data_IF_074736223254
#
_entry.id   IF_074736223254
#
_cell.length_a   1.000
_cell.length_b   1.000
_cell.length_c   1.000
_cell.angle_alpha   90.00
_cell.angle_beta   90.00
_cell.angle_gamma   90.00
#
_symmetry.space_group_name_H-M   'P 1'
#
loop_
_entity.id
_entity.type
_entity.pdbx_description
1 polymer ?
#
# COMPACT_ATOMS: atom_id res chain seq x y z
N UNK A 1 -21.28 16.90 4.91
CA UNK A 1 -20.15 16.89 4.97
C UNK A 1 -18.78 17.22 4.88
N UNK A 2 -18.79 17.78 3.48
CA UNK A 2 -17.76 18.95 2.78
C UNK A 2 -18.60 19.67 3.14
N UNK A 3 -17.85 20.43 3.68
CA UNK A 3 -17.90 22.40 4.18
C UNK A 3 -17.37 23.39 2.84
N UNK A 4 -18.48 24.14 2.34
CA UNK A 4 -17.92 24.98 1.27
C UNK A 4 -16.55 25.53 0.82
N UNK A 5 -15.92 25.11 1.80
CA UNK A 5 -14.27 25.34 1.87
C UNK A 5 -13.35 24.38 1.16
N UNK A 6 -13.50 23.16 1.79
CA UNK A 6 -13.44 22.06 1.14
C UNK A 6 -13.34 21.47 -0.05
N UNK A 7 -14.39 22.27 -0.43
CA UNK A 7 -15.30 22.07 -1.85
C UNK A 7 -14.78 23.02 -2.65
N UNK A 8 -13.98 24.24 -2.49
CA UNK A 8 -13.37 24.76 -2.75
C UNK A 8 -12.30 24.48 -3.00
N UNK A 9 -11.43 24.51 -1.81
CA UNK A 9 -9.66 23.79 -2.27
C UNK A 9 -9.62 22.45 -3.24
N UNK A 10 -10.47 21.81 -3.31
CA UNK A 10 -10.25 20.65 -4.22
C UNK A 10 -10.69 21.14 -5.57
N UNK A 11 -11.59 22.09 -5.90
CA UNK A 11 -11.77 22.60 -7.29
C UNK A 11 -10.03 23.64 -7.68
N UNK A 12 -9.49 23.49 -6.97
CA UNK A 12 -8.13 24.51 -6.97
C UNK A 12 -6.79 23.54 -7.52
N UNK A 13 -7.42 22.18 -7.07
CA UNK A 13 -6.43 21.48 -7.09
C UNK A 13 -6.81 19.69 -7.19
N UNK A 14 -7.34 19.33 -8.19
CA UNK A 14 -8.37 18.39 -8.37
C UNK A 14 -7.58 16.67 -8.11
N UNK A 15 -6.24 17.21 -8.25
CA UNK A 15 -5.43 15.88 -7.98
C UNK A 15 -5.00 15.96 -6.63
N UNK A 16 -5.27 16.99 -5.59
CA UNK A 16 -5.33 16.47 -4.16
C UNK A 16 -6.15 15.40 -3.86
N UNK A 17 -6.36 14.38 -2.80
CA UNK A 17 -7.23 13.80 -2.04
C UNK A 17 -8.04 14.50 -1.06
N UNK A 18 -9.31 14.59 -1.68
CA UNK A 18 -10.26 14.92 -1.07
C UNK A 18 -9.98 14.78 0.58
N UNK A 19 -9.15 13.80 1.27
CA UNK A 19 -8.98 13.50 2.51
C UNK A 19 -7.94 14.50 3.33
N UNK A 20 -7.23 14.82 2.72
CA UNK A 20 -5.95 15.44 3.04
C UNK A 20 -6.69 17.01 3.80
N UNK A 21 -7.82 17.42 3.06
CA UNK A 21 -8.75 18.53 3.39
C UNK A 21 -9.91 18.81 4.92
N UNK A 22 -9.95 17.31 4.57
CA UNK A 22 -10.34 17.12 6.10
C UNK A 22 -9.43 17.14 7.36
N UNK A 23 -8.55 16.52 6.70
CA UNK A 23 -7.40 16.10 7.78
C UNK A 23 -7.50 17.44 8.68
N UNK A 24 -6.93 18.60 7.63
CA UNK A 24 -6.70 20.51 8.10
C UNK A 24 -7.71 20.78 9.38
N UNK A 25 -8.88 20.22 9.66
CA UNK A 25 -9.88 20.66 10.19
C UNK A 25 -10.10 19.75 11.31
N UNK A 26 -9.68 18.88 11.36
CA UNK A 26 -9.44 17.52 12.79
C UNK A 26 -8.18 18.19 13.78
N UNK A 27 -8.69 18.48 15.46
CA UNK A 27 -8.22 18.33 16.36
C UNK A 27 -8.74 17.69 17.67
N UNK A 28 -8.18 16.15 17.69
CA UNK A 28 -8.12 15.33 18.30
C UNK A 28 -6.69 13.99 18.20
N UNK A 29 -5.70 14.33 18.81
CA UNK A 29 -4.57 14.05 17.94
C UNK A 29 -5.17 12.02 18.76
N UNK A 30 -4.50 11.14 17.62
CA UNK A 30 -4.81 9.77 17.74
C UNK A 30 -5.81 8.89 17.98
N UNK A 31 -6.92 8.75 17.54
CA UNK A 31 -8.37 7.85 17.58
C UNK A 31 -7.55 6.77 16.09
N UNK A 32 -7.44 5.74 16.91
CA UNK A 32 -7.18 4.39 16.27
C UNK A 32 -7.72 4.71 15.09
N UNK A 33 -9.05 5.25 14.84
CA UNK A 33 -10.03 5.15 12.88
C UNK A 33 -9.10 5.85 12.35
N UNK A 34 -8.94 7.04 12.85
CA UNK A 34 -7.87 7.91 11.59
C UNK A 34 -6.45 7.28 11.05
N UNK A 35 -6.24 6.77 12.46
CA UNK A 35 -4.11 5.83 12.04
C UNK A 35 -4.86 4.43 11.05
N UNK A 36 -6.09 4.21 11.18
CA UNK A 36 -6.21 2.59 10.44
C UNK A 36 -6.85 3.31 9.51
N UNK A 37 -7.14 4.58 8.76
CA UNK A 37 -7.52 5.16 7.57
C UNK A 37 -6.30 5.24 6.85
N UNK A 38 -5.51 6.18 7.65
CA UNK A 38 -4.12 6.26 7.08
C UNK A 38 -3.37 5.32 6.62
N UNK A 39 -3.22 4.43 7.51
CA UNK A 39 -3.12 3.07 6.96
C UNK A 39 -3.17 2.31 6.06
N UNK A 40 -4.45 2.34 5.52
CA UNK A 40 -5.23 1.91 4.18
C UNK A 40 -4.27 2.87 3.60
N UNK A 41 -4.16 4.04 2.74
CA UNK A 41 -3.40 4.44 2.13
C UNK A 41 -2.33 4.10 2.09
N UNK A 42 -1.57 3.97 3.27
CA UNK A 42 -0.06 3.71 2.94
C UNK A 42 0.19 2.27 2.43
N UNK A 43 -0.74 1.56 2.89
CA UNK A 43 -0.59 0.06 2.39
C UNK A 43 -0.74 -0.26 0.37
N UNK A 44 -1.25 1.21 0.09
CA UNK A 44 -1.98 1.14 -1.03
C UNK A 44 -0.75 1.96 -2.07
N UNK A 45 0.62 2.62 -1.17
CA UNK A 45 1.94 3.43 -1.32
C UNK A 45 1.56 4.40 -2.01
N UNK A 46 0.05 5.33 -1.16
CA UNK A 46 0.06 6.41 -1.09
C UNK A 46 0.84 7.04 0.36
N UNK A 47 1.19 8.14 0.02
CA UNK A 47 1.98 9.05 1.54
C UNK A 47 0.37 9.33 2.37
N UNK A 48 0.25 9.27 3.62
CA UNK A 48 -0.40 9.26 5.08
C UNK A 48 -0.21 10.68 5.53
N UNK A 49 -1.07 11.23 6.23
CA UNK A 49 -1.07 12.27 6.75
C UNK A 49 -0.22 11.93 7.94
N UNK A 50 -0.28 10.82 8.94
CA UNK A 50 0.63 10.42 10.04
C UNK A 50 1.52 9.52 9.62
N UNK A 51 2.07 8.68 8.02
CA UNK A 51 2.65 7.76 7.97
C UNK A 51 3.37 8.45 6.55
N UNK A 52 4.46 8.59 5.89
CA UNK A 52 4.86 9.41 4.80
C UNK A 52 5.81 8.63 4.30
N UNK A 53 6.53 8.31 3.12
CA UNK A 53 7.30 7.35 2.27
C UNK A 53 8.67 8.60 2.34
N UNK A 54 9.67 7.89 3.15
CA UNK A 54 11.06 8.78 3.00
C UNK A 54 12.12 8.29 1.91
N UNK A 55 11.96 9.33 1.13
CA UNK A 55 12.20 8.34 -0.49
C UNK A 55 14.45 8.21 -0.01
N UNK A 56 14.64 9.30 1.09
CA UNK A 56 16.28 9.07 1.46
C UNK A 56 16.56 7.78 2.29
N UNK A 57 15.29 6.89 3.10
CA UNK A 57 16.00 5.78 3.80
C UNK A 57 15.21 5.11 2.83
N UNK A 58 14.28 5.01 1.93
CA UNK A 58 13.54 4.17 1.27
C UNK A 58 12.37 3.47 2.05
N UNK A 59 11.87 4.19 2.96
CA UNK A 59 10.44 3.43 4.22
C UNK A 59 9.81 4.32 4.09
N UNK A 60 8.68 3.92 5.23
CA UNK A 60 7.73 4.72 5.37
C UNK A 60 8.25 5.14 7.26
N UNK A 61 7.76 6.16 7.65
CA UNK A 61 8.31 7.10 8.42
C UNK A 61 7.27 7.56 9.27
N UNK A 62 7.09 7.59 10.60
CA UNK A 62 6.02 8.42 11.12
C UNK A 62 6.10 9.67 11.25
N UNK A 63 5.57 10.55 11.03
CA UNK A 63 5.55 11.92 11.55
C UNK A 63 6.01 12.73 12.85
N UNK A 64 7.51 13.16 12.87
CA UNK A 64 7.71 13.53 14.42
C UNK A 64 6.78 14.06 15.44
N UNK A 65 5.62 14.79 14.55
CA UNK A 65 4.63 15.17 15.63
C UNK A 65 3.91 14.41 16.10
N UNK A 66 3.48 13.00 15.55
CA UNK A 66 2.59 12.25 15.86
C UNK A 66 3.80 11.19 17.15
N UNK A 67 3.13 10.96 18.34
CA UNK A 67 3.70 9.80 19.55
C UNK A 67 2.66 9.13 20.51
N UNK A 68 2.95 8.23 19.34
CA UNK A 68 2.14 6.87 19.24
C UNK A 68 2.92 6.11 19.89
N UNK A 69 2.19 5.21 21.18
CA UNK A 69 2.90 3.98 21.82
C UNK A 69 3.74 3.16 21.37
N UNK A 70 5.01 2.79 21.59
CA UNK A 70 5.71 1.75 21.54
C UNK A 70 5.13 0.30 20.59
N UNK A 71 4.19 -0.42 21.74
CA UNK A 71 3.36 -1.01 20.37
C UNK A 71 2.56 -0.85 19.04
N UNK A 72 1.59 0.53 19.04
CA UNK A 72 1.80 0.71 18.25
C UNK A 72 1.99 1.23 16.95
N UNK A 73 3.12 1.53 17.78
CA UNK A 73 4.70 2.62 16.48
C UNK A 73 4.76 0.79 15.45
N UNK A 74 4.79 -0.32 16.77
CA UNK A 74 5.50 -1.81 15.83
C UNK A 74 4.41 -1.84 15.05
N UNK A 75 3.25 -1.85 15.25
CA UNK A 75 2.19 -2.67 13.72
C UNK A 75 1.73 -1.35 13.01
N UNK A 76 1.91 -0.22 13.07
CA UNK A 76 2.12 0.97 11.87
C UNK A 76 3.61 0.70 11.08
N UNK A 77 4.74 0.03 11.69
CA UNK A 77 5.71 0.22 10.50
C UNK A 77 5.56 -1.27 9.62
N UNK A 78 5.10 -2.20 10.89
CA UNK A 78 4.71 -3.79 10.26
C UNK A 78 3.16 -3.50 9.09
N UNK A 79 2.46 -2.65 9.35
CA UNK A 79 1.65 -2.42 8.02
C UNK A 79 1.95 -1.81 6.97
N UNK A 80 3.07 -0.68 7.34
CA UNK A 80 3.78 0.01 6.54
C UNK A 80 4.98 -0.51 5.55
N UNK A 81 5.55 -1.70 5.73
CA UNK A 81 6.18 -2.34 5.02
C UNK A 81 5.75 -3.10 4.09
N UNK A 82 4.14 -3.23 3.73
CA UNK A 82 3.81 -3.63 2.60
C UNK A 82 3.09 -2.66 1.66
N UNK A 83 3.17 -1.35 2.04
CA UNK A 83 3.18 -0.34 1.23
C UNK A 83 4.77 -0.31 0.23
N UNK A 84 5.60 -0.42 1.11
CA UNK A 84 7.15 0.00 0.67
C UNK A 84 7.37 -0.92 -0.47
N UNK A 85 6.74 -2.65 -0.13
CA UNK A 85 6.66 -3.67 -1.34
C UNK A 85 5.85 -3.51 -2.40
N UNK A 86 4.65 -2.72 -2.02
CA UNK A 86 4.05 -2.03 -2.89
C UNK A 86 4.50 -1.24 -3.90
N UNK A 87 5.04 0.20 -3.58
CA UNK A 87 5.63 1.04 -4.18
C UNK A 87 6.82 0.43 -5.19
N UNK A 88 7.61 -0.54 -4.63
CA UNK A 88 8.65 -1.26 -4.98
C UNK A 88 8.08 -2.24 -6.52
N UNK A 89 7.17 -2.55 -6.25
CA UNK A 89 6.60 -3.70 -7.15
C UNK A 89 5.71 -2.70 -8.55
N UNK A 90 4.77 -1.76 -7.94
CA UNK A 90 4.51 -1.09 -9.18
C UNK A 90 5.50 0.16 -9.80
N UNK A 91 6.80 0.53 -8.97
CA UNK A 91 7.85 0.84 -9.70
C UNK A 91 8.48 0.32 -10.54
N UNK A 92 8.49 -1.71 -10.76
CA UNK A 92 9.18 -2.37 -11.48
C UNK A 92 8.13 -2.34 -12.70
N UNK A 93 6.63 -2.66 -12.26
CA UNK A 93 5.77 -2.39 -13.54
C UNK A 93 5.56 -1.36 -14.49
N UNK A 94 5.93 -0.60 -13.63
CA UNK A 94 5.70 0.91 -14.77
C UNK A 94 7.91 1.20 -15.49
N UNK A 95 8.07 0.58 -14.95
CA UNK A 95 9.72 0.49 -15.71
C UNK A 95 9.20 -0.80 -16.99
N UNK A 96 8.99 -1.31 -16.72
CA UNK A 96 9.20 -2.63 -17.38
C UNK A 96 7.98 -2.49 -18.88
N UNK A 97 6.95 -1.43 -18.36
CA UNK A 97 6.04 -1.04 -19.48
C UNK A 97 6.90 0.30 -20.48
N UNK A 98 7.60 0.61 -20.17
CA UNK A 98 8.51 1.79 -21.00
C UNK A 98 9.33 1.13 -21.75
N UNK A 99 9.75 -0.02 -20.70
CA UNK A 99 10.81 -0.76 -21.88
C UNK A 99 10.65 -1.47 -22.92
N UNK A 100 11.03 -1.10 -24.28
CA UNK A 100 10.12 -1.42 -25.49
C UNK A 100 11.32 -2.71 -25.90
N UNK A 101 12.18 -2.82 -25.40
CA UNK A 101 13.27 -4.24 -25.72
C UNK A 101 12.73 -5.24 -24.43
N UNK A 102 12.16 -5.56 -23.57
CA UNK A 102 11.29 -6.12 -22.96
C UNK A 102 11.23 -7.59 -23.60
N UNK A 103 11.68 -8.57 -23.33
CA UNK A 103 11.53 -9.99 -24.04
C UNK A 103 10.28 -10.61 -23.64
N UNK A 104 9.31 -11.21 -24.71
CA UNK A 104 8.16 -11.34 -24.12
C UNK A 104 7.66 -12.11 -22.88
N UNK A 105 8.59 -13.08 -22.23
CA UNK A 105 8.67 -13.66 -20.75
C UNK A 105 8.31 -12.50 -19.77
N UNK A 106 9.33 -11.43 -20.21
CA UNK A 106 9.87 -10.32 -18.88
C UNK A 106 8.12 -9.48 -18.82
N UNK A 107 8.07 -9.68 -20.77
CA UNK A 107 6.46 -9.06 -20.23
C UNK A 107 5.54 -9.56 -19.62
N UNK A 108 5.45 -11.28 -20.01
CA UNK A 108 4.27 -11.89 -19.62
C UNK A 108 4.36 -11.74 -17.68
N UNK A 109 5.36 -12.08 -17.26
CA UNK A 109 6.08 -11.96 -15.56
C UNK A 109 5.83 -10.82 -15.32
N UNK A 110 5.92 -9.30 -16.00
CA UNK A 110 5.21 -8.17 -15.72
C UNK A 110 3.72 -8.22 -15.73
N UNK A 111 3.19 -8.09 -16.42
CA UNK A 111 1.71 -8.27 -16.81
C UNK A 111 0.78 -8.86 -15.59
N UNK A 112 1.61 -10.39 -15.54
CA UNK A 112 1.13 -11.17 -14.18
C UNK A 112 0.77 -10.47 -12.80
N UNK A 113 2.42 -9.48 -12.71
CA UNK A 113 2.36 -9.04 -11.21
C UNK A 113 2.07 -8.11 -11.03
N UNK A 114 1.44 -6.97 -12.45
CA UNK A 114 0.26 -6.03 -12.31
C UNK A 114 -1.04 -6.60 -12.12
N UNK A 115 -1.59 -7.60 -12.69
CA UNK A 115 -2.71 -8.30 -12.51
C UNK A 115 -2.99 -8.11 -11.23
N UNK A 116 -2.06 -8.99 -10.33
CA UNK A 116 -2.04 -9.29 -8.58
C UNK A 116 -2.04 -7.60 -8.43
N UNK A 117 -1.05 -6.77 -7.94
CA UNK A 117 -1.26 -5.50 -7.97
C UNK A 117 -2.88 -4.65 -7.70
N UNK A 118 -3.17 -4.68 -8.92
CA UNK A 118 -4.69 -3.96 -9.78
C UNK A 118 -5.41 -5.24 -8.95
N UNK A 119 -5.90 -6.41 -8.43
CA UNK A 119 -6.79 -7.36 -7.79
C UNK A 119 -6.36 -7.13 -6.01
N UNK A 120 -5.26 -6.54 -5.66
CA UNK A 120 -5.07 -6.33 -4.12
C UNK A 120 -5.82 -4.67 -4.02
N UNK A 121 -5.40 -3.90 -5.21
CA UNK A 121 -6.22 -2.13 -4.87
C UNK A 121 -7.58 -2.60 -4.84
N UNK A 122 -8.40 -3.57 -5.61
CA UNK A 122 -9.77 -3.97 -5.44
C UNK A 122 -9.91 -4.33 -4.50
N UNK A 123 -9.32 -5.53 -3.35
CA UNK A 123 -9.26 -5.80 -2.17
C UNK A 123 -9.53 -4.78 -1.34
N UNK A 124 -8.52 -3.80 -1.30
CA UNK A 124 -8.38 -2.75 -0.38
C UNK A 124 -9.40 -1.59 -0.52
N UNK A 125 -10.08 -1.65 -1.95
CA UNK A 125 -11.34 -0.57 -1.50
C UNK A 125 -12.59 -1.18 -1.18
N UNK A 126 -12.76 -2.57 -0.88
CA UNK A 126 -13.76 -3.34 -0.35
C UNK A 126 -13.45 -2.70 1.33
N UNK A 127 -12.50 -3.12 2.00
CA UNK A 127 -12.02 -2.46 2.99
C UNK A 127 -11.91 -1.52 3.39
N UNK A 128 -11.10 -0.29 2.58
CA UNK A 128 -11.88 1.10 3.09
C UNK A 128 -13.26 1.34 2.69
N UNK A 129 -14.12 0.65 1.98
CA UNK A 129 -15.96 0.45 2.15
C UNK A 129 -16.38 0.50 3.66
N UNK A 130 -15.88 -0.84 4.32
CA UNK A 130 -16.36 -1.25 5.18
C UNK A 130 -15.79 -0.35 6.76
N UNK A 131 -14.61 0.45 6.64
CA UNK A 131 -14.14 1.23 7.30
C UNK A 131 -15.14 2.73 7.29
N UNK A 132 -15.58 3.10 6.42
CA UNK A 132 -16.02 4.02 6.11
C UNK A 132 -17.29 4.08 6.70
N UNK A 133 -18.52 3.01 6.85
CA UNK A 133 -19.42 2.25 6.94
C UNK A 133 -19.77 2.42 8.49
N UNK A 134 -18.39 1.54 9.11
CA UNK A 134 -18.09 1.66 10.66
C UNK A 134 -17.95 2.74 11.10
N UNK A 135 -17.49 4.12 10.18
CA UNK A 135 -17.17 5.67 10.99
C UNK A 135 -18.01 6.04 10.91
N UNK A 136 -19.19 5.88 10.45
CA UNK A 136 -20.72 6.28 10.35
C UNK A 136 -21.46 5.84 11.58
N UNK A 137 -21.56 4.75 11.77
CA UNK A 137 -22.00 3.48 13.29
C UNK A 137 -20.92 3.51 14.38
N UNK A 138 -21.35 4.21 15.19
CA UNK A 138 -20.35 3.76 16.83
C UNK A 138 -18.95 2.71 16.75
N UNK A 139 -17.67 3.20 15.57
CA UNK A 139 -16.78 1.98 15.24
C UNK A 139 -16.66 1.12 16.05
N UNK A 140 -17.14 0.21 15.54
CA UNK A 140 -17.60 -1.19 16.25
C UNK A 140 -16.33 -1.70 16.47
N UNK A 141 -16.18 -2.62 17.16
CA UNK A 141 -14.65 -3.40 17.94
C UNK A 141 -14.08 -4.33 16.49
N UNK A 142 -14.50 -4.23 15.43
CA UNK A 142 -14.28 -5.00 14.50
C UNK A 142 -13.78 -4.42 13.42
N UNK A 143 -13.55 -3.28 13.03
CA UNK A 143 -12.35 -2.61 12.35
C UNK A 143 -11.24 -1.80 12.79
N UNK A 144 -10.25 -2.45 13.82
CA UNK A 144 -9.33 -1.53 14.42
C UNK A 144 -8.15 -1.93 13.73
N UNK A 145 -7.17 -1.26 14.23
CA UNK A 145 -5.59 -1.71 13.48
C UNK A 145 -5.27 -3.07 13.60
N UNK A 146 -5.23 -4.08 14.97
CA UNK A 146 -4.90 -5.35 14.58
C UNK A 146 -6.25 -6.22 13.49
N UNK A 147 -7.34 -5.64 13.14
CA UNK A 147 -8.20 -6.07 12.23
C UNK A 147 -7.48 -6.03 10.43
N UNK A 148 -6.86 -4.79 10.43
CA UNK A 148 -6.35 -3.96 9.37
C UNK A 148 -4.94 -5.23 9.03
N UNK A 149 -4.20 -5.52 10.43
CA UNK A 149 -3.03 -6.23 10.52
C UNK A 149 -3.38 -7.91 10.15
N UNK A 150 -4.43 -8.51 10.60
CA UNK A 150 -4.39 -9.81 10.09
C UNK A 150 -5.23 -9.76 8.77
N UNK A 151 -6.02 -9.05 8.35
CA UNK A 151 -6.43 -8.96 6.87
C UNK A 151 -4.81 -8.64 5.90
N UNK A 152 -3.98 -7.62 6.50
CA UNK A 152 -2.88 -7.46 5.72
C UNK A 152 -1.57 -8.33 5.65
N UNK A 153 -1.73 -9.74 6.74
CA UNK A 153 -0.99 -10.75 6.71
C UNK A 153 -0.64 -11.52 5.63
N UNK A 154 -1.80 -11.95 4.89
CA UNK A 154 -1.67 -12.71 4.02
C UNK A 154 -0.77 -12.29 2.73
N UNK A 155 -1.65 -11.07 2.32
CA UNK A 155 -1.10 -10.01 1.50
C UNK A 155 0.49 -9.87 1.73
N UNK A 156 0.83 -9.93 2.61
CA UNK A 156 2.45 -9.45 3.24
C UNK A 156 3.11 -10.81 2.88
N UNK A 157 3.33 -11.93 3.06
CA UNK A 157 3.35 -12.97 2.48
C UNK A 157 3.58 -13.27 1.01
N UNK A 158 2.42 -13.13 0.17
CA UNK A 158 2.35 -12.77 -1.15
C UNK A 158 3.19 -11.54 -1.93
N UNK A 159 3.30 -10.60 -1.38
CA UNK A 159 3.78 -9.55 -1.39
C UNK A 159 5.40 -9.43 -1.48
N UNK A 160 6.41 -9.98 -0.23
CA UNK A 160 7.50 -10.70 -0.18
C UNK A 160 7.65 -11.42 -1.26
N UNK A 161 7.15 -12.76 -1.04
CA UNK A 161 7.83 -13.67 -2.32
C UNK A 161 7.48 -12.99 -3.74
N UNK A 162 7.05 -11.88 -4.36
CA UNK A 162 6.91 -11.62 -5.70
C UNK A 162 7.64 -10.79 -5.28
N UNK A 163 8.24 -9.92 -4.13
CA UNK A 163 9.52 -8.92 -3.93
C UNK A 163 10.52 -9.59 -4.47
N UNK A 164 11.09 -10.79 -3.70
CA UNK A 164 11.80 -11.50 -4.49
C UNK A 164 12.36 -12.24 -5.10
N UNK A 165 11.19 -12.83 -5.73
CA UNK A 165 11.35 -13.16 -7.03
C UNK A 165 11.32 -12.01 -8.12
N UNK A 166 10.70 -10.82 -8.08
CA UNK A 166 11.60 -9.31 -8.81
C UNK A 166 12.49 -9.07 -8.91
N UNK A 167 13.20 -9.21 -7.43
CA UNK A 167 14.68 -8.95 -7.36
C UNK A 167 15.61 -10.04 -7.94
N UNK A 168 15.15 -11.05 -8.07
CA UNK A 168 16.48 -12.11 -8.60
C UNK A 168 15.93 -12.40 -10.20
N UNK A 169 14.79 -11.79 -10.55
CA UNK A 169 14.16 -12.10 -12.04
C UNK A 169 14.76 -10.49 -12.94
N UNK A 170 15.18 -9.44 -12.36
CA UNK A 170 15.01 -7.95 -12.75
C UNK A 170 16.43 -7.84 -13.68
N UNK A 171 17.69 -8.62 -13.22
CA UNK A 171 18.52 -8.97 -14.27
C UNK A 171 18.72 -9.57 -15.26
N UNK A 172 17.49 -10.77 -15.60
CA UNK A 172 17.52 -11.75 -16.03
C UNK A 172 16.51 -11.96 -17.61
N UNK A 173 17.11 -12.46 -18.46
CA UNK A 173 16.41 -12.46 -19.68
C UNK A 173 15.87 -13.27 -20.36
N UNK A 174 14.62 -13.64 -21.38
CA UNK A 174 14.61 -15.32 -22.04
C UNK A 174 14.60 -16.28 -21.32
N UNK A 175 14.50 -17.51 -21.79
CA UNK A 175 15.38 -18.47 -20.86
C UNK A 175 16.05 -18.49 -19.70
N UNK A 176 16.59 -17.50 -19.19
CA UNK A 176 17.44 -17.80 -17.81
C UNK A 176 16.31 -17.18 -17.11
N UNK A 177 15.60 -15.89 -17.57
CA UNK A 177 13.87 -15.54 -16.56
C UNK A 177 13.27 -16.79 -16.16
N UNK A 178 12.99 -17.26 -17.70
CA UNK A 178 11.92 -18.46 -17.69
C UNK A 178 12.85 -19.66 -16.39
N UNK A 179 13.93 -19.99 -16.51
CA UNK A 179 14.26 -20.75 -15.56
C UNK A 179 14.24 -20.22 -14.03
N UNK A 180 14.17 -18.98 -13.73
CA UNK A 180 14.16 -18.36 -12.48
C UNK A 180 12.98 -18.94 -11.77
N UNK A 181 11.57 -18.28 -12.76
CA UNK A 181 10.54 -18.32 -12.42
C UNK A 181 9.92 -19.32 -12.02
N UNK A 182 10.54 -20.56 -12.87
CA UNK A 182 10.82 -22.11 -12.29
C UNK A 182 11.12 -22.25 -11.16
N UNK A 183 11.73 -22.03 -10.57
CA UNK A 183 12.77 -22.51 -9.35
C UNK A 183 11.82 -21.89 -8.44
N UNK A 184 11.25 -20.73 -8.30
CA UNK A 184 10.05 -20.28 -7.50
C UNK A 184 9.11 -20.39 -7.80
N UNK A 185 8.39 -21.68 -8.41
CA UNK A 185 7.29 -22.23 -8.81
C UNK A 185 7.40 -23.75 -8.22
N UNK A 186 8.44 -24.10 -7.94
CA UNK A 186 8.91 -25.49 -7.35
C UNK A 186 8.74 -25.39 -5.72
N UNK A 187 9.25 -24.34 -5.08
CA UNK A 187 9.74 -23.85 -3.96
C UNK A 187 8.06 -23.60 -2.97
N UNK A 188 6.87 -23.14 -3.65
CA UNK A 188 6.30 -22.83 -2.77
C UNK A 188 5.33 -23.63 -1.84
N UNK A 189 4.85 -23.16 -1.02
CA UNK A 189 4.19 -23.42 0.18
C UNK A 189 2.65 -23.44 -0.67
N UNK A 190 1.89 -24.52 -0.22
CA UNK A 190 0.66 -24.55 -1.29
C UNK A 190 -0.71 -23.56 -0.88
#
# INVERSE_FOLDING_TARGET
IFNKEVISKLDRNPHTSPWILISESLSDFQKESSLTLDLVYVIQGIDGLFVNYNSSIGKYTLNPKCDLPSPVKALVYRISELGHLYRHLNTFCAKSENDQYSGLVKQAFTLSIKSFLDEYIRLMAMVDSDLLRDAGAAFSNITGLPHLMVITMDSLRKFMYLFNAVKTCDSLSGGALLSAIHKFSVVGDP
#
